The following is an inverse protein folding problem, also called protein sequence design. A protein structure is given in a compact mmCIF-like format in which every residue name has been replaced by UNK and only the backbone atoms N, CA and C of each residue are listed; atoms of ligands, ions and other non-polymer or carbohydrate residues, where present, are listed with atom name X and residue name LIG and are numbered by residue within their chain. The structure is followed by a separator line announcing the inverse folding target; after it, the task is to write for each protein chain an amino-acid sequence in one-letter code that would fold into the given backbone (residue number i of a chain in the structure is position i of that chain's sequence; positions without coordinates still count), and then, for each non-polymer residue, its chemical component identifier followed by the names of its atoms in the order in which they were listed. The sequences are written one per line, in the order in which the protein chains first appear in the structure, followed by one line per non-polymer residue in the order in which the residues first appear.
data_IF_795321156592
#
_entry.id   IF_795321156592
#
_cell.length_a   1.000
_cell.length_b   1.000
_cell.length_c   1.000
_cell.angle_alpha   90.00
_cell.angle_beta   90.00
_cell.angle_gamma   90.00
#
_symmetry.space_group_name_H-M   'P 1'
#
loop_
_entity.id
_entity.type
_entity.pdbx_description
1 polymer ?
2 non-polymer ?
#
# COMPACT_ATOMS: atom_id res chain seq x y z
N UNK A 1 17.26 -4.27 -28.75
CA UNK A 1 17.50 -5.05 -27.49
C UNK A 1 18.92 -4.87 -27.01
N UNK A 2 19.17 -5.33 -25.78
CA UNK A 2 20.48 -5.27 -25.13
C UNK A 2 20.78 -6.57 -24.39
N UNK A 3 21.99 -6.68 -23.84
CA UNK A 3 22.35 -7.69 -22.82
C UNK A 3 22.72 -6.98 -21.51
N UNK A 4 21.85 -6.06 -21.08
CA UNK A 4 22.09 -5.27 -19.87
C UNK A 4 21.88 -6.12 -18.63
N UNK A 5 22.73 -5.86 -17.63
CA UNK A 5 22.78 -6.72 -16.48
C UNK A 5 22.91 -5.99 -15.17
N UNK A 6 22.53 -6.71 -14.12
CA UNK A 6 22.75 -6.32 -12.76
C UNK A 6 23.34 -7.55 -12.13
N UNK A 7 24.39 -7.33 -11.35
CA UNK A 7 24.87 -8.34 -10.46
C UNK A 7 24.35 -7.94 -9.09
N UNK A 8 23.69 -8.85 -8.41
CA UNK A 8 23.40 -8.68 -7.00
C UNK A 8 23.75 -9.98 -6.29
N UNK A 9 24.58 -9.85 -5.24
CA UNK A 9 25.19 -10.95 -4.48
C UNK A 9 25.83 -12.02 -5.40
N UNK A 10 26.56 -11.55 -6.41
CA UNK A 10 27.19 -12.42 -7.37
C UNK A 10 26.32 -13.04 -8.47
N UNK A 11 25.00 -12.99 -8.35
CA UNK A 11 24.13 -13.63 -9.32
C UNK A 11 23.73 -12.63 -10.39
N UNK A 12 23.68 -13.05 -11.64
CA UNK A 12 23.43 -12.14 -12.77
C UNK A 12 21.94 -12.12 -13.06
N UNK A 13 21.44 -10.95 -13.47
CA UNK A 13 20.04 -10.77 -13.84
C UNK A 13 19.97 -9.92 -15.11
N UNK A 14 19.43 -10.49 -16.18
CA UNK A 14 19.17 -9.73 -17.40
C UNK A 14 17.93 -8.85 -17.23
N UNK A 15 18.01 -7.63 -17.73
CA UNK A 15 16.92 -6.66 -17.61
C UNK A 15 16.00 -6.85 -18.80
N UNK A 16 14.71 -6.90 -18.53
CA UNK A 16 13.69 -6.95 -19.57
C UNK A 16 13.19 -5.54 -19.83
N UNK A 17 12.78 -4.84 -18.78
CA UNK A 17 12.45 -3.42 -18.86
C UNK A 17 12.49 -2.72 -17.52
N UNK A 18 12.54 -1.39 -17.56
CA UNK A 18 12.36 -0.56 -16.38
C UNK A 18 10.86 -0.39 -16.15
N UNK A 19 10.45 -0.20 -14.90
CA UNK A 19 9.03 0.05 -14.53
C UNK A 19 8.82 1.23 -13.54
N UNK A 20 9.74 1.41 -12.59
CA UNK A 20 9.75 2.56 -11.66
C UNK A 20 10.91 3.54 -11.86
N UNK A 21 10.76 4.76 -11.34
CA UNK A 21 11.68 5.88 -11.61
C UNK A 21 11.72 6.91 -10.46
N UNK A 22 12.31 8.08 -10.71
CA UNK A 22 12.31 9.10 -9.69
C UNK A 22 13.45 9.13 -8.70
N UNK A 23 13.15 8.81 -7.45
CA UNK A 23 13.96 9.28 -6.34
C UNK A 23 15.23 8.51 -6.11
N UNK A 24 16.15 8.65 -7.05
CA UNK A 24 17.46 8.02 -6.93
C UNK A 24 17.28 6.53 -6.95
N UNK A 25 16.18 6.09 -7.52
CA UNK A 25 15.84 4.68 -7.52
C UNK A 25 15.22 4.29 -8.82
N UNK A 26 15.36 3.03 -9.18
CA UNK A 26 14.66 2.53 -10.32
C UNK A 26 14.23 1.13 -10.02
N UNK A 27 13.11 0.73 -10.55
CA UNK A 27 12.70 -0.67 -10.48
C UNK A 27 12.79 -1.27 -11.90
N UNK A 28 13.20 -2.54 -11.96
CA UNK A 28 13.49 -3.24 -13.21
C UNK A 28 12.85 -4.60 -13.19
N UNK A 29 12.27 -4.98 -14.32
CA UNK A 29 11.74 -6.30 -14.50
C UNK A 29 12.86 -7.11 -15.13
N UNK A 30 13.04 -8.33 -14.66
CA UNK A 30 14.34 -8.96 -14.69
C UNK A 30 14.24 -10.46 -14.82
N UNK A 31 15.27 -11.07 -15.42
CA UNK A 31 15.33 -12.51 -15.58
C UNK A 31 16.56 -13.02 -14.90
N UNK A 32 16.44 -14.04 -14.06
CA UNK A 32 17.60 -14.66 -13.43
C UNK A 32 18.17 -15.76 -14.32
N UNK A 33 19.27 -16.35 -13.86
CA UNK A 33 19.97 -17.44 -14.59
C UNK A 33 19.09 -18.64 -14.97
N UNK A 34 18.11 -18.99 -14.12
CA UNK A 34 17.12 -20.03 -14.45
C UNK A 34 15.91 -19.46 -15.20
N UNK A 35 16.14 -18.48 -16.06
CA UNK A 35 15.08 -17.71 -16.76
C UNK A 35 13.83 -17.28 -15.94
N UNK A 36 13.92 -17.28 -14.62
CA UNK A 36 12.77 -17.01 -13.75
C UNK A 36 12.65 -15.51 -13.56
N UNK A 37 11.43 -15.01 -13.58
CA UNK A 37 11.18 -13.55 -13.53
C UNK A 37 11.21 -13.00 -12.10
N UNK A 38 11.73 -11.77 -11.96
CA UNK A 38 11.82 -11.04 -10.68
C UNK A 38 11.81 -9.54 -10.93
N UNK A 39 11.73 -8.78 -9.83
CA UNK A 39 11.87 -7.33 -9.85
C UNK A 39 13.06 -6.86 -9.01
N UNK A 40 13.78 -5.85 -9.48
CA UNK A 40 14.94 -5.37 -8.76
C UNK A 40 14.87 -3.89 -8.59
N UNK A 41 14.64 -3.48 -7.34
CA UNK A 41 14.74 -2.08 -6.97
C UNK A 41 16.20 -1.74 -6.74
N UNK A 42 16.65 -0.64 -7.35
CA UNK A 42 17.98 -0.11 -7.19
C UNK A 42 17.86 1.26 -6.59
N UNK A 43 18.79 1.62 -5.71
CA UNK A 43 18.84 2.95 -5.07
C UNK A 43 20.28 3.45 -5.04
N UNK A 44 20.53 4.62 -5.60
CA UNK A 44 21.85 5.24 -5.58
C UNK A 44 22.00 6.13 -4.34
N UNK A 45 23.10 5.97 -3.61
CA UNK A 45 23.22 6.57 -2.28
C UNK A 45 24.12 7.81 -2.14
N UNK A 46 24.99 8.08 -3.11
CA UNK A 46 25.83 9.32 -3.09
C UNK A 46 25.07 10.54 -2.57
N UNK A 47 23.86 10.69 -3.12
CA UNK A 47 22.91 11.72 -2.73
C UNK A 47 21.88 11.11 -1.76
N UNK A 48 22.26 11.05 -0.48
CA UNK A 48 21.36 10.62 0.58
C UNK A 48 21.97 10.92 1.95
N UNK A 49 21.31 11.81 2.69
CA UNK A 49 21.71 12.11 4.07
C UNK A 49 21.49 10.91 4.99
N UNK A 50 22.11 10.98 6.17
CA UNK A 50 21.94 9.95 7.21
C UNK A 50 20.50 9.58 7.58
N UNK A 51 19.57 10.52 7.46
CA UNK A 51 18.17 10.22 7.72
C UNK A 51 17.57 9.39 6.59
N UNK A 52 17.81 9.78 5.33
CA UNK A 52 17.27 8.98 4.21
C UNK A 52 17.97 7.61 4.25
N UNK A 53 19.28 7.60 4.53
CA UNK A 53 20.01 6.34 4.72
C UNK A 53 19.40 5.46 5.80
N UNK A 54 19.24 5.99 7.01
CA UNK A 54 18.68 5.20 8.11
C UNK A 54 17.27 4.67 7.84
N UNK A 55 16.52 5.38 6.99
CA UNK A 55 15.17 4.95 6.60
C UNK A 55 15.24 3.75 5.68
N UNK A 56 16.00 3.86 4.59
CA UNK A 56 16.26 2.74 3.68
C UNK A 56 16.69 1.46 4.40
N UNK A 57 17.58 1.62 5.36
CA UNK A 57 18.06 0.51 6.17
C UNK A 57 16.89 -0.11 6.88
N UNK A 58 16.09 0.77 7.50
CA UNK A 58 14.87 0.41 8.22
C UNK A 58 13.81 -0.27 7.35
N UNK A 59 13.54 0.23 6.14
CA UNK A 59 12.61 -0.46 5.25
C UNK A 59 13.09 -1.91 5.05
N UNK A 60 14.37 -2.09 4.67
CA UNK A 60 14.99 -3.41 4.44
C UNK A 60 14.86 -4.34 5.65
N UNK A 61 15.15 -3.86 6.84
CA UNK A 61 15.04 -4.69 8.03
C UNK A 61 13.60 -5.14 8.30
N UNK A 62 12.65 -4.24 8.04
CA UNK A 62 11.24 -4.55 8.22
C UNK A 62 10.73 -5.53 7.16
N UNK A 63 10.97 -5.20 5.87
CA UNK A 63 10.74 -6.16 4.78
C UNK A 63 11.28 -7.51 5.14
N UNK A 64 12.49 -7.58 5.67
CA UNK A 64 13.04 -8.82 6.17
C UNK A 64 12.17 -9.47 7.23
N UNK A 65 12.09 -8.83 8.40
CA UNK A 65 11.35 -9.36 9.54
C UNK A 65 9.95 -9.88 9.13
N UNK A 66 9.16 -9.00 8.51
CA UNK A 66 7.75 -9.28 8.23
C UNK A 66 7.49 -10.46 7.30
N UNK A 67 8.37 -10.67 6.33
CA UNK A 67 8.32 -11.83 5.42
C UNK A 67 7.83 -13.09 6.09
N UNK A 68 8.49 -13.45 7.18
CA UNK A 68 8.20 -14.65 7.96
C UNK A 68 6.72 -14.69 8.35
N UNK A 69 6.22 -13.52 8.78
CA UNK A 69 4.90 -13.37 9.37
C UNK A 69 3.72 -13.28 8.39
N UNK A 70 3.95 -12.95 7.13
CA UNK A 70 2.85 -12.87 6.17
C UNK A 70 3.28 -13.02 4.71
N UNK A 71 2.40 -13.65 3.93
CA UNK A 71 2.57 -13.75 2.47
C UNK A 71 1.83 -12.61 1.73
N UNK A 72 1.42 -11.57 2.48
CA UNK A 72 0.78 -10.38 1.92
C UNK A 72 1.70 -9.17 2.01
N UNK A 73 2.87 -9.36 2.58
CA UNK A 73 3.97 -8.41 2.40
C UNK A 73 4.78 -8.89 1.23
N UNK A 74 5.11 -7.98 0.32
CA UNK A 74 5.93 -8.28 -0.86
C UNK A 74 7.20 -9.01 -0.45
N UNK A 75 7.55 -10.08 -1.16
CA UNK A 75 8.66 -10.95 -0.76
C UNK A 75 9.98 -10.34 -1.22
N UNK A 76 10.95 -10.29 -0.32
CA UNK A 76 12.32 -9.86 -0.62
C UNK A 76 13.16 -11.11 -0.57
N UNK A 77 13.78 -11.47 -1.68
CA UNK A 77 14.55 -12.70 -1.76
C UNK A 77 16.02 -12.49 -1.42
N UNK A 78 16.55 -11.35 -1.81
CA UNK A 78 17.95 -11.08 -1.63
C UNK A 78 18.18 -9.60 -1.77
N UNK A 79 19.17 -9.10 -1.05
CA UNK A 79 19.60 -7.74 -1.18
C UNK A 79 21.11 -7.59 -1.04
N UNK A 80 21.61 -6.49 -1.58
CA UNK A 80 23.00 -6.11 -1.46
C UNK A 80 23.02 -4.63 -1.13
N UNK A 81 23.70 -4.28 -0.04
CA UNK A 81 23.80 -2.91 0.40
C UNK A 81 25.25 -2.52 0.70
N UNK A 82 25.61 -1.32 0.26
CA UNK A 82 26.97 -0.85 0.12
C UNK A 82 26.90 0.64 0.46
N UNK A 83 28.03 1.27 0.70
CA UNK A 83 28.03 2.73 0.93
C UNK A 83 27.43 3.58 -0.21
N UNK A 84 27.54 3.09 -1.44
CA UNK A 84 27.06 3.80 -2.66
C UNK A 84 25.68 3.36 -3.19
N UNK A 85 25.26 2.12 -2.95
CA UNK A 85 23.99 1.65 -3.52
C UNK A 85 23.28 0.62 -2.68
N UNK A 86 21.99 0.44 -2.98
CA UNK A 86 21.23 -0.72 -2.55
C UNK A 86 20.62 -1.40 -3.76
N UNK A 87 20.70 -2.73 -3.83
CA UNK A 87 19.92 -3.55 -4.78
C UNK A 87 19.05 -4.50 -3.97
N UNK A 88 17.78 -4.61 -4.35
CA UNK A 88 16.81 -5.49 -3.70
C UNK A 88 16.13 -6.33 -4.76
N UNK A 89 16.12 -7.66 -4.57
CA UNK A 89 15.47 -8.56 -5.53
C UNK A 89 14.20 -9.13 -4.91
N UNK A 90 13.09 -8.79 -5.53
CA UNK A 90 11.78 -9.02 -4.97
C UNK A 90 10.91 -9.77 -5.97
N UNK A 91 9.83 -10.35 -5.45
CA UNK A 91 8.87 -11.02 -6.31
C UNK A 91 8.25 -9.97 -7.19
N UNK A 92 7.83 -10.40 -8.37
CA UNK A 92 7.40 -9.49 -9.40
C UNK A 92 5.90 -9.40 -9.51
N UNK A 93 5.41 -8.23 -9.87
CA UNK A 93 3.99 -8.02 -9.90
C UNK A 93 3.37 -7.65 -11.22
N UNK A 94 2.26 -8.30 -11.51
CA UNK A 94 1.47 -8.04 -12.71
C UNK A 94 1.15 -6.59 -12.85
N UNK A 95 0.50 -6.03 -11.84
CA UNK A 95 0.08 -4.64 -11.89
C UNK A 95 -0.13 -4.16 -10.48
N UNK A 96 -0.20 -2.85 -10.31
CA UNK A 96 -0.47 -2.31 -9.00
C UNK A 96 -1.95 -2.08 -8.90
N UNK A 97 -2.46 -2.08 -7.69
CA UNK A 97 -3.90 -1.85 -7.51
C UNK A 97 -4.38 -0.53 -8.11
N UNK A 98 -3.59 0.54 -8.02
CA UNK A 98 -4.06 1.87 -8.47
C UNK A 98 -4.39 1.92 -9.95
N UNK A 99 -3.46 1.44 -10.77
CA UNK A 99 -3.68 1.32 -12.20
C UNK A 99 -4.78 0.29 -12.52
N UNK A 100 -4.88 -0.78 -11.72
CA UNK A 100 -5.89 -1.81 -11.91
C UNK A 100 -7.32 -1.32 -11.66
N UNK A 101 -7.51 -0.53 -10.61
CA UNK A 101 -8.82 0.07 -10.31
C UNK A 101 -9.40 0.84 -11.48
N UNK A 102 -8.55 1.67 -12.10
CA UNK A 102 -8.99 2.60 -13.14
C UNK A 102 -9.42 1.89 -14.44
N UNK A 103 -8.77 0.77 -14.78
CA UNK A 103 -9.11 0.00 -15.98
C UNK A 103 -10.18 -1.08 -15.79
N UNK A 104 -10.33 -1.59 -14.57
CA UNK A 104 -11.24 -2.70 -14.27
C UNK A 104 -12.69 -2.24 -14.42
N UNK A 105 -13.45 -2.95 -15.25
CA UNK A 105 -14.78 -2.49 -15.70
C UNK A 105 -15.77 -2.19 -14.55
N UNK A 106 -16.28 -3.23 -13.88
CA UNK A 106 -17.01 -3.10 -12.64
C UNK A 106 -16.04 -3.80 -11.69
N UNK A 107 -16.52 -4.65 -10.76
CA UNK A 107 -15.62 -5.40 -9.88
C UNK A 107 -16.39 -6.51 -9.18
N UNK A 108 -15.98 -7.76 -9.40
CA UNK A 108 -16.67 -8.93 -8.81
C UNK A 108 -16.73 -8.82 -7.29
N UNK A 109 -17.93 -8.96 -6.68
CA UNK A 109 -18.01 -8.86 -5.21
C UNK A 109 -17.11 -9.84 -4.46
N UNK A 110 -17.02 -11.10 -4.93
CA UNK A 110 -16.16 -12.12 -4.29
C UNK A 110 -14.65 -11.84 -4.52
N UNK A 111 -14.32 -11.05 -5.54
CA UNK A 111 -12.96 -10.58 -5.77
C UNK A 111 -12.58 -9.41 -4.84
N UNK A 112 -13.51 -8.47 -4.63
CA UNK A 112 -13.30 -7.32 -3.74
C UNK A 112 -13.15 -7.75 -2.29
N UNK A 113 -13.97 -8.71 -1.86
CA UNK A 113 -13.91 -9.22 -0.50
C UNK A 113 -12.53 -9.81 -0.25
N UNK A 114 -12.05 -10.59 -1.21
CA UNK A 114 -10.73 -11.21 -1.12
C UNK A 114 -9.62 -10.15 -1.09
N UNK A 115 -9.72 -9.13 -1.92
CA UNK A 115 -8.72 -8.06 -1.89
C UNK A 115 -8.78 -7.30 -0.58
N UNK A 116 -9.97 -7.05 -0.07
CA UNK A 116 -10.13 -6.46 1.26
C UNK A 116 -9.41 -7.27 2.36
N UNK A 117 -9.63 -8.57 2.36
CA UNK A 117 -9.04 -9.48 3.35
C UNK A 117 -7.53 -9.42 3.33
N UNK A 118 -6.98 -9.56 2.12
CA UNK A 118 -5.56 -9.34 1.82
C UNK A 118 -5.00 -8.09 2.45
N UNK A 119 -5.67 -6.97 2.18
CA UNK A 119 -5.25 -5.67 2.69
C UNK A 119 -5.26 -5.63 4.21
N UNK A 120 -6.32 -6.19 4.81
CA UNK A 120 -6.48 -6.21 6.26
C UNK A 120 -5.35 -6.98 6.91
N UNK A 121 -5.03 -8.16 6.35
CA UNK A 121 -4.00 -9.04 6.89
C UNK A 121 -2.64 -8.37 6.89
N UNK A 122 -2.30 -7.73 5.76
CA UNK A 122 -1.01 -7.06 5.58
C UNK A 122 -0.84 -5.93 6.58
N UNK A 123 -1.83 -5.02 6.63
CA UNK A 123 -1.80 -3.90 7.56
C UNK A 123 -1.83 -4.39 9.01
N UNK A 124 -2.60 -5.45 9.28
CA UNK A 124 -2.63 -6.05 10.62
C UNK A 124 -1.24 -6.50 11.02
N UNK A 125 -0.55 -7.17 10.10
CA UNK A 125 0.84 -7.62 10.33
C UNK A 125 1.82 -6.49 10.67
N UNK A 126 1.79 -5.41 9.88
CA UNK A 126 2.71 -4.31 10.13
C UNK A 126 2.32 -3.64 11.44
N UNK A 127 1.04 -3.60 11.76
CA UNK A 127 0.58 -3.05 13.04
C UNK A 127 1.09 -3.82 14.23
N UNK A 128 1.25 -5.13 14.06
CA UNK A 128 1.75 -5.99 15.12
C UNK A 128 3.24 -5.88 15.34
N UNK A 129 3.95 -5.21 14.45
CA UNK A 129 5.34 -4.85 14.67
C UNK A 129 5.54 -3.33 14.83
N UNK A 130 4.49 -2.63 15.27
CA UNK A 130 4.54 -1.20 15.52
C UNK A 130 4.76 -0.28 14.35
N UNK A 131 4.43 -0.73 13.15
CA UNK A 131 4.48 0.15 12.01
C UNK A 131 3.06 0.65 11.78
N UNK A 132 2.91 1.97 11.67
CA UNK A 132 1.64 2.60 11.34
C UNK A 132 1.82 3.44 10.08
N UNK A 133 1.78 2.76 8.93
CA UNK A 133 1.97 3.36 7.59
C UNK A 133 1.56 4.85 7.48
N UNK A 134 0.30 5.14 7.72
CA UNK A 134 -0.26 6.53 7.69
C UNK A 134 -0.50 7.20 6.32
N UNK A 135 0.23 6.78 5.29
CA UNK A 135 -0.02 7.16 3.90
C UNK A 135 -0.40 5.94 3.01
N UNK A 136 -1.43 5.18 3.41
CA UNK A 136 -1.95 4.11 2.55
C UNK A 136 -2.74 4.64 1.36
N UNK A 137 -2.73 3.86 0.30
CA UNK A 137 -3.41 4.15 -0.95
C UNK A 137 -3.15 2.97 -1.92
N UNK A 138 -3.99 2.80 -2.97
CA UNK A 138 -3.93 1.63 -3.85
C UNK A 138 -2.54 1.29 -4.41
N UNK A 139 -1.77 2.31 -4.76
CA UNK A 139 -0.39 2.15 -5.22
C UNK A 139 0.50 1.33 -4.27
N UNK A 140 0.24 1.39 -2.96
CA UNK A 140 1.02 0.62 -1.98
C UNK A 140 0.79 -0.89 -2.05
N UNK A 141 -0.23 -1.30 -2.81
CA UNK A 141 -0.55 -2.70 -2.99
C UNK A 141 -0.28 -3.20 -4.41
N UNK A 142 0.16 -4.45 -4.49
CA UNK A 142 0.52 -5.09 -5.74
C UNK A 142 -0.27 -6.37 -5.95
N UNK A 143 -0.81 -6.58 -7.15
CA UNK A 143 -1.50 -7.85 -7.43
C UNK A 143 -0.48 -8.87 -7.95
N UNK A 144 -0.31 -9.96 -7.22
CA UNK A 144 0.59 -11.06 -7.60
C UNK A 144 -0.20 -12.35 -7.58
N UNK A 145 -0.57 -12.83 -8.76
CA UNK A 145 -1.42 -14.03 -8.89
C UNK A 145 -2.67 -13.88 -8.04
N UNK A 146 -3.46 -12.87 -8.40
CA UNK A 146 -4.72 -12.55 -7.73
C UNK A 146 -4.60 -12.56 -6.23
N UNK A 147 -3.70 -11.73 -5.72
CA UNK A 147 -3.52 -11.57 -4.29
C UNK A 147 -2.84 -10.24 -4.07
N UNK A 148 -3.46 -9.37 -3.27
CA UNK A 148 -2.85 -8.09 -2.95
C UNK A 148 -1.66 -8.34 -2.03
N UNK A 149 -0.57 -7.62 -2.29
CA UNK A 149 0.61 -7.58 -1.41
C UNK A 149 0.98 -6.16 -1.08
N UNK A 150 1.32 -5.94 0.17
CA UNK A 150 1.88 -4.66 0.60
C UNK A 150 3.36 -4.54 0.17
N UNK A 151 3.68 -3.43 -0.48
CA UNK A 151 5.04 -3.15 -0.93
C UNK A 151 5.78 -2.14 -0.04
N UNK A 152 5.10 -1.06 0.35
CA UNK A 152 5.71 0.07 1.04
C UNK A 152 5.15 0.15 2.47
N UNK A 153 5.94 0.69 3.43
CA UNK A 153 5.48 0.86 4.83
C UNK A 153 5.38 2.29 5.36
N UNK A 154 5.27 3.26 4.44
CA UNK A 154 5.19 4.68 4.79
C UNK A 154 6.38 5.15 5.61
N UNK A 155 7.55 4.57 5.30
CA UNK A 155 8.72 4.60 6.19
C UNK A 155 9.96 5.36 5.64
N UNK A 156 10.03 5.66 4.33
CA UNK A 156 11.29 6.15 3.71
C UNK A 156 11.15 7.14 2.53
N UNK A 157 10.83 8.41 2.85
CA UNK A 157 10.83 9.51 1.86
C UNK A 157 12.21 10.19 1.81
N UNK A 172 1.69 14.64 -9.25
CA UNK A 172 1.13 14.86 -7.92
C UNK A 172 0.41 13.62 -7.40
N UNK A 173 0.61 13.31 -6.11
CA UNK A 173 -0.03 12.16 -5.48
C UNK A 173 -1.49 12.44 -5.16
N UNK A 174 -2.30 11.38 -5.23
CA UNK A 174 -3.73 11.44 -4.94
C UNK A 174 -3.89 11.63 -3.41
N UNK A 175 -4.52 12.74 -3.00
CA UNK A 175 -4.77 13.07 -1.57
C UNK A 175 -6.18 12.59 -1.18
N UNK A 176 -6.52 11.43 -1.71
CA UNK A 176 -7.88 10.95 -1.80
C UNK A 176 -8.12 9.78 -0.84
N UNK A 177 -7.11 9.45 -0.02
CA UNK A 177 -7.15 8.33 0.93
C UNK A 177 -6.66 8.76 2.32
N UNK A 178 -6.63 10.07 2.56
CA UNK A 178 -5.87 10.68 3.64
C UNK A 178 -6.74 10.88 4.87
N UNK A 179 -6.33 10.32 6.03
CA UNK A 179 -7.18 10.40 7.23
C UNK A 179 -7.17 11.77 7.93
N UNK A 180 -8.33 12.18 8.50
CA UNK A 180 -8.55 13.45 9.20
C UNK A 180 -7.43 13.87 10.15
N UNK A 181 -7.02 12.96 11.01
CA UNK A 181 -6.01 13.27 12.02
C UNK A 181 -4.63 13.61 11.45
N UNK A 182 -4.28 13.07 10.28
CA UNK A 182 -3.07 13.49 9.54
C UNK A 182 -3.07 15.00 9.34
N UNK A 183 -4.26 15.53 9.06
CA UNK A 183 -4.48 16.93 8.85
C UNK A 183 -4.95 17.56 10.16
N UNK A 184 -4.03 17.68 11.13
CA UNK A 184 -4.32 18.37 12.41
C UNK A 184 -3.07 19.03 12.99
N UNK A 185 -1.98 18.27 13.07
CA UNK A 185 -0.62 18.83 13.22
C UNK A 185 -0.37 20.06 12.33
N UNK A 186 -0.83 19.96 11.09
CA UNK A 186 -0.72 21.06 10.12
C UNK A 186 -1.66 22.20 10.49
N UNK A 196 3.90 8.69 17.91
CA UNK A 196 2.53 8.38 17.48
C UNK A 196 1.49 8.99 18.45
N UNK A 197 1.72 10.24 18.88
CA UNK A 197 0.82 10.97 19.80
C UNK A 197 -0.41 11.63 19.12
N UNK A 198 -0.40 11.66 17.79
CA UNK A 198 -1.53 12.16 16.96
C UNK A 198 -2.09 11.11 15.98
N UNK A 199 -1.21 10.29 15.40
CA UNK A 199 -1.56 9.23 14.43
C UNK A 199 -1.54 7.87 15.16
N UNK A 200 -2.63 7.11 15.00
CA UNK A 200 -2.77 5.79 15.59
C UNK A 200 -2.97 4.83 14.44
N UNK A 201 -3.01 3.51 14.74
CA UNK A 201 -3.46 2.47 13.82
C UNK A 201 -4.77 2.81 13.13
N UNK A 202 -5.66 3.50 13.83
CA UNK A 202 -6.94 3.88 13.25
C UNK A 202 -6.78 4.74 11.99
N UNK A 203 -5.69 5.48 11.87
CA UNK A 203 -5.38 6.20 10.62
C UNK A 203 -5.39 5.27 9.39
N UNK A 204 -4.79 4.08 9.53
CA UNK A 204 -4.75 3.15 8.40
C UNK A 204 -6.13 2.59 8.07
N UNK A 205 -7.02 2.47 9.07
CA UNK A 205 -8.40 1.99 8.85
C UNK A 205 -9.17 2.90 7.89
N UNK A 206 -9.15 4.20 8.18
CA UNK A 206 -9.70 5.21 7.28
C UNK A 206 -9.29 4.97 5.83
N UNK A 207 -7.97 4.87 5.60
CA UNK A 207 -7.39 4.74 4.26
C UNK A 207 -7.79 3.46 3.57
N UNK A 208 -7.66 2.34 4.28
CA UNK A 208 -8.27 1.10 3.84
C UNK A 208 -9.76 1.29 3.51
N UNK A 209 -10.48 1.99 4.39
CA UNK A 209 -11.88 2.35 4.16
C UNK A 209 -12.16 3.04 2.82
N UNK A 210 -11.32 4.01 2.48
CA UNK A 210 -11.40 4.69 1.18
C UNK A 210 -11.12 3.77 0.00
N UNK A 211 -10.16 2.87 0.16
CA UNK A 211 -9.82 1.94 -0.90
C UNK A 211 -10.99 0.99 -1.16
N UNK A 212 -11.64 0.53 -0.08
CA UNK A 212 -12.84 -0.28 -0.19
C UNK A 212 -13.99 0.56 -0.72
N UNK A 213 -14.06 1.83 -0.31
CA UNK A 213 -15.07 2.74 -0.81
C UNK A 213 -14.96 2.89 -2.33
N UNK A 214 -13.74 3.02 -2.85
CA UNK A 214 -13.54 3.04 -4.29
C UNK A 214 -14.13 1.78 -4.90
N UNK A 215 -13.72 0.62 -4.39
CA UNK A 215 -14.10 -0.66 -4.97
C UNK A 215 -15.59 -0.99 -4.91
N UNK A 216 -16.37 -0.26 -4.10
CA UNK A 216 -17.81 -0.52 -3.96
C UNK A 216 -18.69 0.48 -4.70
N UNK A 217 -18.31 1.75 -4.68
CA UNK A 217 -19.09 2.81 -5.30
C UNK A 217 -18.36 3.45 -6.51
N UNK A 218 -17.40 2.74 -7.09
CA UNK A 218 -16.65 3.22 -8.25
C UNK A 218 -15.71 4.42 -8.10
N UNK A 219 -15.68 5.06 -6.93
CA UNK A 219 -14.88 6.28 -6.71
C UNK A 219 -14.68 6.53 -5.21
N UNK A 220 -13.70 7.36 -4.82
CA UNK A 220 -13.45 7.64 -3.39
C UNK A 220 -14.43 8.69 -2.87
N UNK A 221 -14.66 8.75 -1.54
CA UNK A 221 -15.63 9.69 -0.95
C UNK A 221 -15.60 11.12 -1.49
N UNK A 222 -14.40 11.69 -1.65
CA UNK A 222 -14.25 13.08 -2.11
C UNK A 222 -13.47 13.19 -3.42
N UNK A 223 -13.78 12.30 -4.36
CA UNK A 223 -13.14 12.28 -5.69
C UNK A 223 -13.66 13.43 -6.54
N UNK A 224 -14.97 13.65 -6.48
CA UNK A 224 -15.65 14.77 -7.16
C UNK A 224 -15.54 16.13 -6.44
N UNK A 225 -14.75 16.23 -5.36
CA UNK A 225 -14.56 17.52 -4.67
C UNK A 225 -13.39 18.28 -5.30
N UNK A 226 -13.53 19.59 -5.30
CA UNK A 226 -12.92 20.52 -6.26
C UNK A 226 -11.39 20.75 -6.05
N UNK A 227 -10.94 21.99 -5.82
CA UNK A 227 -9.54 22.28 -5.42
C UNK A 227 -9.10 21.30 -4.33
N UNK A 228 -7.85 20.81 -4.38
CA UNK A 228 -7.39 19.81 -3.38
C UNK A 228 -7.45 20.32 -1.94
N UNK A 229 -7.21 21.61 -1.72
CA UNK A 229 -7.53 22.26 -0.44
C UNK A 229 -9.00 22.11 -0.03
N UNK A 230 -9.90 22.23 -1.00
CA UNK A 230 -11.34 22.07 -0.77
C UNK A 230 -11.74 20.66 -0.33
N UNK A 231 -10.96 19.64 -0.73
CA UNK A 231 -11.15 18.27 -0.21
C UNK A 231 -10.79 18.18 1.26
N UNK A 232 -9.58 18.63 1.60
CA UNK A 232 -9.09 18.68 2.98
C UNK A 232 -10.08 19.25 3.99
N UNK A 233 -10.90 20.21 3.56
CA UNK A 233 -11.96 20.76 4.41
C UNK A 233 -13.05 19.73 4.68
N UNK A 234 -13.46 19.01 3.63
CA UNK A 234 -14.49 17.98 3.72
C UNK A 234 -14.05 16.75 4.54
N UNK A 235 -12.80 16.34 4.37
CA UNK A 235 -12.21 15.26 5.16
C UNK A 235 -12.37 15.57 6.64
N UNK A 236 -11.90 16.73 7.05
CA UNK A 236 -11.96 17.13 8.46
C UNK A 236 -13.35 17.58 8.93
N UNK A 237 -14.16 18.11 8.03
CA UNK A 237 -15.50 18.63 8.39
C UNK A 237 -16.42 17.52 8.91
N UNK A 238 -16.83 17.59 10.21
CA UNK A 238 -17.72 16.56 10.76
C UNK A 238 -19.18 16.66 10.29
N UNK A 239 -19.64 17.88 9.97
CA UNK A 239 -20.97 18.07 9.37
C UNK A 239 -21.07 17.69 7.88
N UNK A 240 -19.94 17.37 7.25
CA UNK A 240 -19.91 16.96 5.85
C UNK A 240 -20.15 15.45 5.72
N UNK A 241 -21.38 15.05 5.42
CA UNK A 241 -21.73 13.63 5.37
C UNK A 241 -21.09 12.93 4.15
N UNK A 242 -20.61 11.70 4.35
CA UNK A 242 -20.26 10.81 3.24
C UNK A 242 -21.50 9.97 2.95
N UNK A 243 -21.80 9.80 1.66
CA UNK A 243 -22.98 9.04 1.24
C UNK A 243 -22.65 7.57 1.18
N UNK A 244 -23.60 6.74 1.58
CA UNK A 244 -23.49 5.29 1.52
C UNK A 244 -24.78 4.76 0.88
N UNK A 245 -24.83 4.77 -0.47
CA UNK A 245 -25.97 4.18 -1.18
C UNK A 245 -26.25 2.74 -0.76
N UNK A 246 -27.51 2.34 -0.77
CA UNK A 246 -27.86 0.96 -0.49
C UNK A 246 -27.40 0.06 -1.62
N UNK A 247 -26.33 -0.67 -1.37
CA UNK A 247 -25.83 -1.70 -2.27
C UNK A 247 -26.43 -3.01 -1.72
N UNK A 248 -26.36 -4.12 -2.48
CA UNK A 248 -26.92 -5.37 -1.95
C UNK A 248 -26.25 -5.92 -0.69
N UNK A 249 -24.92 -5.90 -0.65
CA UNK A 249 -24.15 -6.40 0.50
C UNK A 249 -24.26 -5.45 1.70
N UNK A 250 -25.15 -5.82 2.62
CA UNK A 250 -25.46 -5.01 3.79
C UNK A 250 -24.26 -4.91 4.72
N UNK A 251 -23.53 -6.01 4.85
CA UNK A 251 -22.35 -6.08 5.70
C UNK A 251 -21.24 -5.13 5.23
N UNK A 252 -20.94 -5.24 3.93
CA UNK A 252 -20.01 -4.34 3.23
C UNK A 252 -20.35 -2.85 3.41
N UNK A 253 -21.64 -2.53 3.44
CA UNK A 253 -22.07 -1.15 3.66
C UNK A 253 -21.68 -0.69 5.07
N UNK A 254 -21.83 -1.58 6.07
CA UNK A 254 -21.50 -1.24 7.46
C UNK A 254 -20.00 -1.06 7.64
N UNK A 255 -19.22 -1.98 7.07
CA UNK A 255 -17.76 -1.89 7.10
C UNK A 255 -17.34 -0.46 6.77
N UNK A 256 -17.83 0.03 5.64
CA UNK A 256 -17.43 1.33 5.09
C UNK A 256 -17.78 2.48 6.03
N UNK A 257 -18.96 2.41 6.63
CA UNK A 257 -19.40 3.42 7.60
C UNK A 257 -18.52 3.41 8.85
N UNK A 258 -18.17 2.23 9.33
CA UNK A 258 -17.29 2.09 10.50
C UNK A 258 -15.84 2.50 10.25
N UNK A 259 -15.36 2.25 9.03
CA UNK A 259 -14.01 2.66 8.63
C UNK A 259 -13.90 4.16 8.46
N UNK A 260 -14.95 4.78 7.93
CA UNK A 260 -14.90 6.19 7.59
C UNK A 260 -15.48 7.13 8.66
N UNK A 261 -15.39 6.74 9.93
CA UNK A 261 -15.75 7.62 11.02
C UNK A 261 -14.60 8.56 11.27
N UNK A 262 -14.91 9.84 11.48
CA UNK A 262 -13.86 10.88 11.62
C UNK A 262 -13.11 10.79 12.92
N UNK A 263 -13.82 10.58 14.02
CA UNK A 263 -13.20 10.38 15.33
C UNK A 263 -12.54 9.00 15.32
N UNK A 264 -11.20 8.92 15.54
CA UNK A 264 -10.55 7.60 15.59
C UNK A 264 -10.99 6.77 16.78
N UNK A 265 -11.36 7.42 17.88
CA UNK A 265 -11.91 6.73 19.03
C UNK A 265 -13.14 5.88 18.68
N UNK A 266 -14.03 6.41 17.83
CA UNK A 266 -15.21 5.66 17.38
C UNK A 266 -14.99 4.85 16.09
N UNK A 267 -13.91 5.12 15.37
CA UNK A 267 -13.59 4.36 14.16
C UNK A 267 -13.23 2.91 14.53
N UNK A 268 -13.68 1.96 13.72
CA UNK A 268 -13.39 0.53 13.96
C UNK A 268 -11.88 0.16 13.92
N UNK A 269 -11.51 -0.84 14.71
CA UNK A 269 -10.15 -1.33 14.75
C UNK A 269 -9.94 -2.44 13.72
N UNK A 270 -8.70 -2.78 13.44
CA UNK A 270 -8.37 -3.84 12.49
C UNK A 270 -8.80 -5.19 13.05
N UNK A 271 -8.57 -5.41 14.37
CA UNK A 271 -9.00 -6.70 14.88
C UNK A 271 -10.52 -6.86 14.89
N UNK A 272 -11.23 -5.76 15.11
CA UNK A 272 -12.67 -5.71 14.91
C UNK A 272 -13.01 -6.09 13.46
N UNK A 273 -12.43 -5.37 12.51
CA UNK A 273 -12.67 -5.63 11.09
C UNK A 273 -12.46 -7.09 10.65
N UNK A 274 -11.51 -7.80 11.26
CA UNK A 274 -11.29 -9.24 10.93
C UNK A 274 -12.35 -10.15 11.53
N UNK A 275 -13.11 -9.64 12.50
CA UNK A 275 -14.23 -10.39 13.06
C UNK A 275 -15.59 -9.90 12.56
N UNK A 276 -15.61 -8.96 11.61
CA UNK A 276 -16.83 -8.39 11.08
C UNK A 276 -17.46 -9.42 10.12
N UNK A 277 -18.82 -9.42 9.95
CA UNK A 277 -19.42 -10.49 9.16
C UNK A 277 -19.11 -10.42 7.68
N UNK A 278 -18.86 -9.23 7.15
CA UNK A 278 -18.32 -9.04 5.79
C UNK A 278 -17.17 -9.98 5.44
N UNK A 279 -16.13 -10.02 6.28
CA UNK A 279 -14.97 -10.91 6.02
C UNK A 279 -15.20 -12.32 6.52
N UNK A 280 -16.14 -12.52 7.45
CA UNK A 280 -16.37 -13.82 8.11
C UNK A 280 -17.49 -14.72 7.57
N UNK A 281 -18.61 -14.16 7.09
CA UNK A 281 -19.72 -14.97 6.53
C UNK A 281 -19.79 -14.75 5.01
N UNK A 282 -20.01 -15.84 4.26
CA UNK A 282 -20.15 -15.82 2.78
C UNK A 282 -21.21 -16.81 2.33
#
# INVERSE_FOLDING_TARGET
GSNECISVKGRIYSILKQIGSGGSSKVFQVLNEKKQIYAIKYVNLEEADNQTLDSYRNEIAYLNKLQQHSDKIIRLYDYEITDQYIYMVMECGNIDLNSWLKKKKSIDPWERKSYWKNMLEAVHTIHQHGIVHSDLKPANFLIVDGMLKLIDFGIANQMQPDTTSVVKDSQVGTVNYMPPEAIKDMSSSRENGKSKSKISPKSDVWSLGCILYYMTYGKTPFQQIINQISKLHAIIDPNHEIEFPDIPEKDLQDVLKCCLKRDPKQRISIPELLAHPYVQIQTHPVNQMAKGTT
#
